data_IF_336087446378
#
_entry.id   IF_336087446378
#
_cell.length_a   1.000
_cell.length_b   1.000
_cell.length_c   1.000
_cell.angle_alpha   90.00
_cell.angle_beta   90.00
_cell.angle_gamma   90.00
#
_symmetry.space_group_name_H-M   'P 1'
#
loop_
_entity.id
_entity.type
_entity.pdbx_description
1 polymer ?
#
# COMPACT_ATOMS: atom_id res chain seq x y z
N UNK A 1 31.70 -39.32 20.47
CA UNK A 1 30.42 -39.37 20.58
C UNK A 1 30.14 -37.46 20.71
N UNK A 2 30.11 -37.60 18.91
CA UNK A 2 29.76 -36.00 18.79
C UNK A 2 28.39 -35.82 18.81
N UNK A 3 27.96 -35.24 19.34
CA UNK A 3 26.72 -34.18 19.51
C UNK A 3 26.78 -33.35 18.19
N UNK A 4 26.04 -33.94 17.17
CA UNK A 4 25.17 -33.20 15.88
C UNK A 4 24.37 -32.13 17.15
N UNK A 5 24.89 -31.38 16.92
CA UNK A 5 23.95 -29.95 17.05
C UNK A 5 22.75 -29.61 15.55
N UNK A 6 21.77 -30.19 15.65
CA UNK A 6 20.70 -30.02 14.76
C UNK A 6 20.14 -28.17 15.30
N UNK A 7 20.35 -27.55 14.34
CA UNK A 7 20.09 -26.31 14.75
C UNK A 7 19.28 -26.67 12.82
N UNK A 8 17.96 -26.16 13.43
CA UNK A 8 16.86 -26.45 12.27
C UNK A 8 17.19 -25.70 10.95
N UNK A 9 17.17 -26.33 10.06
CA UNK A 9 17.30 -25.37 9.20
C UNK A 9 16.58 -23.49 8.43
N UNK A 10 16.50 -22.91 9.10
CA UNK A 10 15.82 -21.66 9.21
C UNK A 10 16.45 -21.22 7.98
N UNK A 11 15.52 -21.47 6.63
CA UNK A 11 16.39 -20.07 5.58
C UNK A 11 15.56 -19.14 5.98
N UNK A 12 16.28 -17.98 6.56
CA UNK A 12 16.08 -17.27 6.92
C UNK A 12 15.79 -16.50 5.41
N UNK A 13 14.16 -15.92 5.89
CA UNK A 13 13.20 -15.59 4.26
C UNK A 13 13.92 -13.59 4.59
N UNK A 14 14.99 -13.49 4.15
CA UNK A 14 15.29 -12.10 4.10
C UNK A 14 14.46 -11.40 3.74
N UNK A 15 14.12 -10.84 4.61
CA UNK A 15 12.45 -9.97 4.74
C UNK A 15 13.10 -8.44 4.28
N UNK A 16 12.67 -8.03 3.36
CA UNK A 16 12.67 -6.35 2.57
C UNK A 16 12.65 -5.21 3.32
N UNK A 17 13.35 -4.49 3.20
CA UNK A 17 13.80 -2.84 3.80
C UNK A 17 12.92 -2.00 2.89
N UNK A 18 12.47 -0.91 3.35
CA UNK A 18 11.97 0.20 2.49
C UNK A 18 12.72 1.02 2.30
N UNK A 19 12.45 2.21 1.41
CA UNK A 19 13.60 3.27 1.53
C UNK A 19 13.64 3.63 2.78
N UNK A 20 12.96 3.61 3.68
CA UNK A 20 12.51 4.51 5.32
C UNK A 20 12.87 3.83 5.88
N UNK A 21 13.71 2.57 6.01
CA UNK A 21 13.89 1.89 7.16
C UNK A 21 14.65 1.59 7.64
N UNK A 22 16.05 2.95 7.47
CA UNK A 22 16.89 3.24 8.55
C UNK A 22 16.58 4.56 9.49
N UNK A 23 15.45 5.35 8.74
CA UNK A 23 14.90 6.42 9.61
C UNK A 23 14.17 5.79 10.57
N UNK A 24 13.21 4.75 10.24
CA UNK A 24 12.08 4.29 11.01
C UNK A 24 12.73 3.24 11.89
N UNK A 25 13.78 2.49 11.79
CA UNK A 25 14.98 1.87 13.09
C UNK A 25 15.18 2.99 13.88
N UNK A 26 15.68 4.03 13.18
CA UNK A 26 16.21 5.27 14.37
C UNK A 26 14.74 5.79 15.28
N UNK A 27 13.81 5.53 14.70
CA UNK A 27 12.99 6.16 15.44
C UNK A 27 11.82 4.81 16.23
N UNK A 28 12.37 3.96 16.14
CA UNK A 28 11.68 2.43 17.11
C UNK A 28 12.69 2.14 18.25
N UNK A 29 12.05 2.84 19.43
CA UNK A 29 12.86 2.47 20.53
C UNK A 29 12.04 1.35 21.17
N UNK A 30 10.88 1.03 20.79
CA UNK A 30 10.69 -0.44 21.31
C UNK A 30 10.96 -1.57 20.44
N UNK A 31 11.54 -1.74 19.25
CA UNK A 31 12.28 -2.52 18.91
C UNK A 31 11.90 -3.97 18.53
N UNK A 32 10.45 -3.65 18.51
CA UNK A 32 9.60 -4.63 17.84
C UNK A 32 8.83 -4.89 16.64
N UNK A 33 9.30 -6.04 15.66
CA UNK A 33 9.08 -5.64 14.43
C UNK A 33 8.62 -7.01 14.15
N UNK A 34 7.49 -6.74 13.19
CA UNK A 34 6.83 -8.01 12.38
C UNK A 34 7.24 -7.81 10.94
N UNK A 35 6.44 -8.92 9.93
CA UNK A 35 6.30 -8.75 8.51
C UNK A 35 5.13 -8.05 8.18
N UNK A 36 5.20 -7.70 6.94
CA UNK A 36 3.90 -7.25 6.36
C UNK A 36 4.51 -6.78 4.23
N UNK A 37 3.30 -7.93 4.28
CA UNK A 37 4.17 -8.25 2.79
C UNK A 37 5.54 -8.39 2.08
N UNK A 38 6.39 -8.97 2.88
CA UNK A 38 7.78 -8.82 2.98
C UNK A 38 8.77 -8.53 3.09
N UNK A 39 8.39 -7.16 4.06
CA UNK A 39 9.10 -6.27 4.17
C UNK A 39 8.63 -6.22 6.08
N UNK A 40 10.18 -5.88 6.36
CA UNK A 40 10.36 -5.87 7.48
C UNK A 40 9.88 -4.35 7.93
N UNK A 41 8.73 -4.17 8.95
CA UNK A 41 8.07 -3.28 9.72
C UNK A 41 8.11 -2.95 10.96
N UNK A 42 8.40 -1.60 11.31
CA UNK A 42 7.72 -1.70 13.53
C UNK A 42 6.31 -2.29 13.29
N UNK A 43 5.76 -3.12 14.66
CA UNK A 43 4.63 -3.22 15.58
C UNK A 43 4.45 -1.88 16.01
N UNK A 44 5.17 -0.96 16.89
CA UNK A 44 5.27 -0.30 17.61
C UNK A 44 6.71 1.06 17.47
N UNK A 45 6.70 1.92 17.49
CA UNK A 45 7.73 3.10 17.79
C UNK A 45 8.23 3.11 19.10
N UNK A 46 7.29 3.54 19.93
CA UNK A 46 7.36 3.74 21.69
C UNK A 46 6.56 3.61 22.48
N UNK A 47 4.86 3.75 22.62
CA UNK A 47 3.50 3.35 23.03
C UNK A 47 2.68 3.32 22.00
N UNK A 48 1.81 2.28 22.28
CA UNK A 48 0.59 1.76 21.35
C UNK A 48 -0.54 3.63 21.45
N UNK A 49 -0.15 3.22 23.11
CA UNK A 49 -1.22 4.82 23.84
C UNK A 49 -0.83 6.24 23.18
N UNK A 50 0.72 5.96 23.44
CA UNK A 50 1.26 7.51 23.03
C UNK A 50 0.82 7.69 21.43
N UNK A 51 0.80 6.97 20.63
CA UNK A 51 1.13 6.72 19.23
C UNK A 51 -0.50 7.10 18.76
N UNK A 52 -1.41 6.51 19.72
CA UNK A 52 -3.16 6.47 19.05
C UNK A 52 -3.30 8.16 19.21
N UNK A 53 -2.89 8.38 20.53
CA UNK A 53 -2.97 9.89 20.98
C UNK A 53 -2.25 11.04 20.11
N UNK A 54 -1.08 10.28 19.67
CA UNK A 54 -0.61 11.44 18.47
C UNK A 54 -0.85 11.39 17.15
N UNK A 55 -1.82 10.19 16.66
CA UNK A 55 -2.59 10.19 15.37
C UNK A 55 -4.01 11.25 15.58
N UNK A 56 -4.65 10.97 16.77
CA UNK A 56 -6.07 11.54 17.57
C UNK A 56 -5.84 13.27 17.25
N UNK A 57 -4.51 13.70 17.88
CA UNK A 57 -4.26 15.24 18.96
C UNK A 57 -3.25 16.11 17.58
N UNK A 58 -2.69 15.40 16.76
CA UNK A 58 -1.12 15.80 16.27
C UNK A 58 -1.57 15.32 14.65
N UNK A 59 -0.17 15.02 14.55
CA UNK A 59 0.08 13.99 13.09
C UNK A 59 1.10 12.62 13.28
N UNK A 60 0.19 11.70 12.73
CA UNK A 60 1.19 10.44 12.70
C UNK A 60 2.02 9.97 11.66
N UNK A 61 3.20 9.61 10.96
CA UNK A 61 3.65 9.22 9.53
C UNK A 61 4.18 7.90 9.93
N UNK A 62 3.22 7.25 8.52
CA UNK A 62 3.25 5.29 8.18
C UNK A 62 3.76 5.36 7.12
N UNK A 63 5.02 4.27 6.92
CA UNK A 63 5.27 3.66 6.08
C UNK A 63 4.48 3.10 5.12
N UNK A 64 3.44 3.02 4.12
CA UNK A 64 2.89 2.74 3.72
C UNK A 64 3.51 1.63 2.21
N UNK A 65 4.85 1.83 2.28
CA UNK A 65 5.74 1.49 1.29
C UNK A 65 5.39 -0.31 0.80
N UNK A 66 4.83 -1.04 1.81
CA UNK A 66 4.77 -2.40 1.74
C UNK A 66 2.99 -2.78 1.18
N UNK A 67 2.24 -2.00 1.07
CA UNK A 67 1.37 -1.86 0.25
C UNK A 67 1.25 -2.09 -1.42
N UNK A 68 0.32 -2.85 -1.66
CA UNK A 68 1.07 -3.03 -3.28
C UNK A 68 0.34 -2.22 -4.32
N UNK A 69 0.84 -1.98 -5.25
CA UNK A 69 0.48 -0.87 -6.20
C UNK A 69 0.81 -1.42 -7.58
N UNK A 70 -0.34 -1.58 -8.24
CA UNK A 70 -0.61 -1.80 -9.77
C UNK A 70 -0.51 -0.07 -10.54
N UNK A 71 -0.30 -0.47 -11.75
CA UNK A 71 -0.38 0.54 -12.73
C UNK A 71 -1.33 -0.03 -13.78
N UNK A 72 -2.20 0.79 -14.30
CA UNK A 72 -3.25 0.13 -15.40
C UNK A 72 -3.33 1.19 -16.29
N UNK A 73 -2.67 1.00 -17.39
CA UNK A 73 -2.51 1.85 -18.67
C UNK A 73 -3.30 0.62 -19.62
N UNK A 74 -3.80 1.55 -20.62
CA UNK A 74 -4.44 1.37 -22.43
C UNK A 74 -5.76 1.48 -23.01
N UNK A 75 -5.94 1.67 -23.40
CA UNK A 75 -7.35 2.40 -24.09
C UNK A 75 -8.59 2.17 -23.56
N UNK A 76 -8.55 0.89 -23.12
CA UNK A 76 -10.14 -0.13 -22.16
C UNK A 76 -9.42 0.79 -20.83
N UNK A 77 -8.61 1.18 -20.00
CA UNK A 77 -8.31 1.00 -18.26
C UNK A 77 -9.31 1.54 -17.90
N UNK A 78 -9.83 3.11 -17.86
CA UNK A 78 -11.14 3.37 -17.51
C UNK A 78 -12.23 2.68 -17.37
N UNK A 79 -12.35 1.51 -18.51
CA UNK A 79 -13.71 0.62 -18.67
C UNK A 79 -13.12 -0.66 -17.95
N UNK A 80 -12.45 -0.82 -18.24
CA UNK A 80 -12.14 -2.15 -17.46
C UNK A 80 -12.05 -1.76 -15.43
N UNK A 81 -11.85 -0.63 -14.93
CA UNK A 81 -11.63 0.08 -13.78
C UNK A 81 -12.99 -0.14 -13.21
N UNK A 82 -13.67 0.84 -14.11
CA UNK A 82 -15.36 0.90 -13.96
C UNK A 82 -16.22 -0.47 -13.59
N UNK A 83 -15.69 -1.78 -14.40
CA UNK A 83 -15.96 -3.10 -13.97
C UNK A 83 -15.76 -3.46 -13.16
N UNK A 84 -14.37 -3.67 -12.35
CA UNK A 84 -13.82 -3.92 -11.46
C UNK A 84 -14.03 -3.58 -10.47
N UNK A 85 -13.94 -2.29 -10.00
CA UNK A 85 -14.49 -1.72 -8.83
C UNK A 85 -15.74 -1.32 -8.63
N UNK A 86 -16.38 -0.97 -7.53
CA UNK A 86 -17.45 -0.56 -7.38
C UNK A 86 -17.73 0.66 -7.27
N UNK A 87 -16.38 1.70 -7.54
CA UNK A 87 -16.45 2.56 -7.65
C UNK A 87 -16.75 3.52 -9.52
N UNK A 88 -17.29 4.79 -9.42
CA UNK A 88 -17.46 4.84 -11.16
C UNK A 88 -16.44 5.78 -11.44
N UNK A 89 -15.67 5.11 -12.21
CA UNK A 89 -14.19 5.33 -12.75
C UNK A 89 -14.34 6.83 -13.60
N UNK A 90 -15.52 6.38 -14.57
CA UNK A 90 -15.56 7.37 -15.37
C UNK A 90 -15.70 9.07 -15.00
N UNK A 91 -16.22 8.84 -13.35
CA UNK A 91 -16.42 10.38 -12.52
C UNK A 91 -15.11 11.03 -11.94
N UNK A 92 -13.66 10.20 -11.96
CA UNK A 92 -12.97 10.30 -11.09
C UNK A 92 -11.74 11.14 -12.28
N UNK A 93 -12.15 12.29 -11.70
CA UNK A 93 -11.09 13.08 -12.47
C UNK A 93 -9.18 13.62 -12.29
N UNK A 94 -8.56 13.43 -13.16
CA UNK A 94 -7.47 13.39 -13.59
C UNK A 94 -6.65 14.05 -12.35
N UNK A 95 -5.54 13.20 -11.84
CA UNK A 95 -4.70 14.08 -10.66
C UNK A 95 -5.87 14.19 -9.37
N UNK A 96 -7.09 13.12 -9.28
CA UNK A 96 -7.69 12.60 -7.83
C UNK A 96 -7.79 11.23 -7.73
N UNK A 97 -8.03 10.80 -6.35
CA UNK A 97 -7.86 9.81 -5.82
C UNK A 97 -9.37 9.35 -5.33
N UNK A 98 -9.86 8.31 -5.39
CA UNK A 98 -10.80 7.86 -4.79
C UNK A 98 -10.71 6.47 -3.55
N UNK A 99 -11.38 6.11 -2.59
CA UNK A 99 -11.44 4.78 -2.07
C UNK A 99 -12.45 3.81 -2.98
N UNK A 100 -11.32 2.46 -3.33
CA UNK A 100 -12.47 1.77 -3.96
C UNK A 100 -12.66 0.32 -2.96
N UNK A 101 -13.55 -0.17 -4.00
CA UNK A 101 -13.66 -1.61 -3.08
C UNK A 101 -13.95 -2.78 -4.08
N UNK A 102 -13.01 -3.91 -4.61
CA UNK A 102 -13.41 -4.75 -5.50
C UNK A 102 -14.00 -5.77 -4.92
N UNK A 103 -15.48 -6.18 -5.27
CA UNK A 103 -16.19 -7.42 -4.79
C UNK A 103 -15.88 -9.00 -5.87
N UNK A 104 -16.19 -10.05 -5.85
CA UNK A 104 -16.69 -11.04 -6.14
C UNK A 104 -18.36 -11.63 -6.99
N UNK A 105 -18.94 -12.18 -7.59
CA UNK A 105 -20.01 -12.08 -8.27
C UNK A 105 -20.96 -12.64 -7.42
N UNK A 106 -20.76 -12.82 -6.44
CA UNK A 106 -21.48 -13.25 -4.92
C UNK A 106 -21.47 -11.70 -4.21
N UNK A 107 -20.76 -10.59 -4.59
CA UNK A 107 -21.17 -9.50 -3.91
C UNK A 107 -19.45 -9.55 -2.54
N UNK A 108 -19.28 -10.43 -2.23
CA UNK A 108 -18.10 -10.65 -0.89
C UNK A 108 -16.54 -9.51 -1.52
N UNK A 109 -16.31 -8.70 -0.28
CA UNK A 109 -15.24 -8.28 -0.65
C UNK A 109 -14.07 -9.53 -0.49
N UNK A 110 -13.36 -8.56 -1.96
CA UNK A 110 -12.12 -9.35 -2.83
C UNK A 110 -10.95 -8.42 -2.10
N UNK A 111 -11.18 -6.96 -2.21
CA UNK A 111 -9.98 -5.96 -1.69
C UNK A 111 -10.58 -4.83 -1.62
N UNK A 112 -10.18 -4.28 -0.48
CA UNK A 112 -9.52 -2.90 -0.71
C UNK A 112 -8.63 -1.81 -1.45
N UNK A 113 -8.95 -0.96 -1.21
CA UNK A 113 -7.74 0.22 -1.42
C UNK A 113 -7.87 1.68 -2.27
N UNK A 114 -7.29 2.54 -2.65
CA UNK A 114 -7.57 3.33 -3.24
C UNK A 114 -6.80 3.47 -5.21
N UNK A 115 -7.88 4.12 -5.60
CA UNK A 115 -7.31 4.74 -7.09
C UNK A 115 -6.79 5.52 -7.38
N UNK A 116 -5.83 5.95 -8.12
CA UNK A 116 -5.45 7.46 -8.59
C UNK A 116 -5.32 7.81 -9.74
N UNK A 117 -6.43 8.61 -10.50
CA UNK A 117 -6.34 8.72 -11.60
C UNK A 117 -4.85 9.51 -12.23
N UNK A 118 -4.05 8.99 -12.72
CA UNK A 118 -2.94 9.89 -13.49
C UNK A 118 -3.01 10.82 -14.46
N UNK A 119 -3.99 10.12 -15.43
CA UNK A 119 -3.90 10.80 -16.63
C UNK A 119 -5.26 9.42 -17.11
N UNK A 120 -5.69 10.46 -18.50
CA UNK A 120 -6.65 9.69 -19.29
C UNK A 120 -6.75 8.51 -19.00
N UNK A 121 -5.80 7.39 -19.75
CA UNK A 121 -5.98 6.35 -19.18
C UNK A 121 -4.80 5.29 -18.69
N UNK A 122 -4.73 6.12 -17.29
CA UNK A 122 -3.64 5.64 -16.61
C UNK A 122 -4.24 6.26 -15.42
N UNK A 123 -3.76 4.56 -14.42
CA UNK A 123 -4.70 4.65 -12.97
C UNK A 123 -2.98 3.93 -12.35
N UNK A 124 -3.01 4.20 -10.92
CA UNK A 124 -2.74 3.80 -10.23
C UNK A 124 -3.72 2.62 -9.04
N UNK A 125 -3.49 1.93 -8.79
CA UNK A 125 -4.08 1.29 -7.42
C UNK A 125 -3.45 0.98 -6.35
N UNK A 126 -3.64 0.90 -5.29
CA UNK A 126 -3.08 0.49 -4.04
C UNK A 126 -3.65 0.04 -3.21
N UNK A 127 -3.32 -1.25 -2.96
CA UNK A 127 -4.29 -2.24 -2.07
C UNK A 127 -3.55 -3.04 -0.98
N UNK A 128 -3.74 -3.45 -0.02
CA UNK A 128 -3.09 -4.26 0.89
C UNK A 128 -2.75 -5.26 0.63
N UNK A 129 -3.40 -6.29 0.17
CA UNK A 129 -2.93 -7.37 -0.33
C UNK A 129 -2.88 -7.47 -1.52
N UNK A 130 -1.97 -8.71 -2.10
CA UNK A 130 -1.78 -8.84 -3.22
C UNK A 130 -2.98 -9.97 -4.41
N UNK A 131 -3.73 -8.70 -5.70
CA UNK A 131 -4.36 -9.12 -6.23
C UNK A 131 -4.38 -9.29 -7.47
N UNK A 132 -3.02 -9.49 -8.08
CA UNK A 132 -2.73 -9.18 -9.47
C UNK A 132 -2.98 -10.25 -10.30
N UNK A 133 -3.81 -11.83 -10.07
CA UNK A 133 -4.16 -12.93 -10.47
C UNK A 133 -5.44 -11.98 -10.77
N UNK A 134 -6.19 -11.91 -9.38
CA UNK A 134 -8.07 -11.18 -9.72
C UNK A 134 -8.18 -10.11 -11.10
N UNK A 135 -6.90 -9.46 -10.74
CA UNK A 135 -7.01 -8.34 -11.49
C UNK A 135 -6.89 -8.82 -13.17
N UNK A 136 -5.85 -9.68 -13.43
CA UNK A 136 -5.61 -10.06 -15.07
C UNK A 136 -6.58 -11.12 -15.51
N UNK A 137 -7.08 -12.00 -14.41
CA UNK A 137 -8.33 -13.26 -14.88
C UNK A 137 -9.80 -11.54 -15.60
N UNK A 138 -9.93 -10.58 -14.37
CA UNK A 138 -10.66 -9.70 -14.70
C UNK A 138 -10.79 -9.01 -15.75
N UNK A 139 -9.64 -8.75 -16.65
CA UNK A 139 -8.98 -8.12 -17.39
C UNK A 139 -9.01 -8.40 -18.79
N UNK A 140 -10.10 -9.80 -18.98
CA UNK A 140 -9.92 -10.73 -20.45
C UNK A 140 -11.02 -10.13 -21.24
N UNK A 141 -10.81 -9.41 -22.20
CA UNK A 141 -11.44 -8.91 -23.24
C UNK A 141 -11.53 -7.50 -23.29
N UNK A 142 -10.66 -7.00 -22.18
CA UNK A 142 -10.28 -5.69 -22.40
C UNK A 142 -8.52 -5.27 -22.73
N UNK A 143 -8.11 -4.00 -23.90
CA UNK A 143 -6.71 -3.89 -24.01
C UNK A 143 -6.70 -2.79 -23.18
N UNK A 144 -5.63 -3.68 -21.72
CA UNK A 144 -5.01 -2.97 -21.16
C UNK A 144 -3.62 -3.53 -20.56
N UNK A 145 -3.12 -2.92 -19.99
CA UNK A 145 -1.32 -3.38 -19.43
C UNK A 145 -1.64 -3.43 -18.12
N UNK A 146 -1.39 -4.16 -16.70
CA UNK A 146 -1.29 -4.32 -15.47
C UNK A 146 0.34 -4.74 -14.93
N UNK A 147 0.95 -3.56 -14.50
CA UNK A 147 1.99 -3.58 -14.12
C UNK A 147 1.87 -3.90 -12.56
N UNK A 148 2.48 -4.35 -11.83
CA UNK A 148 3.06 -4.30 -10.41
C UNK A 148 4.57 -3.15 -10.19
N UNK A 149 3.94 -2.29 -9.64
CA UNK A 149 4.87 -1.41 -9.49
C UNK A 149 5.03 -1.43 -7.68
N UNK A 150 5.15 -2.04 -7.43
CA UNK A 150 5.20 -2.23 -5.60
C UNK A 150 6.64 -1.82 -4.97
N UNK A 151 7.46 -2.42 -6.23
CA UNK A 151 9.19 -2.25 -5.70
C UNK A 151 9.39 -0.77 -5.95
N UNK A 152 8.86 -0.24 -6.96
CA UNK A 152 9.27 0.90 -7.37
C UNK A 152 8.54 2.39 -6.73
N UNK A 153 7.62 2.12 -6.19
CA UNK A 153 6.84 3.45 -5.74
C UNK A 153 6.83 2.92 -3.82
N UNK A 154 7.61 3.72 -3.55
CA UNK A 154 7.63 4.22 -2.06
C UNK A 154 6.49 5.18 -1.11
N UNK A 155 5.96 4.79 -0.17
CA UNK A 155 4.48 5.31 0.42
C UNK A 155 4.50 5.96 1.64
N UNK A 156 3.95 7.23 2.31
CA UNK A 156 4.11 7.78 3.51
C UNK A 156 2.87 7.76 3.80
N UNK A 157 2.21 7.65 4.43
CA UNK A 157 1.08 8.08 5.00
C UNK A 157 1.04 9.39 6.04
N UNK A 158 0.89 10.57 6.10
CA UNK A 158 0.52 11.64 6.68
C UNK A 158 -0.55 11.65 7.14
N UNK A 159 -1.31 11.52 8.75
CA UNK A 159 -2.63 11.27 9.12
C UNK A 159 -2.56 12.37 10.17
N UNK A 160 -3.78 12.69 10.74
CA UNK A 160 -4.20 13.56 12.14
C UNK A 160 -4.41 15.08 11.30
N UNK A 161 -5.34 15.43 13.00
CA UNK A 161 -5.90 16.73 12.33
C UNK A 161 -4.64 17.85 12.35
N UNK A 162 -3.76 17.82 12.28
CA UNK A 162 -2.51 18.73 11.97
C UNK A 162 -1.62 18.87 10.57
N UNK A 163 -1.83 17.42 9.93
CA UNK A 163 -0.88 16.92 8.60
C UNK A 163 -1.09 18.20 7.69
N UNK A 164 -2.17 18.27 7.24
CA UNK A 164 -2.21 19.88 6.12
C UNK A 164 -1.24 21.31 6.88
N UNK A 165 -0.87 21.38 8.26
CA UNK A 165 -0.04 22.22 8.85
C UNK A 165 1.36 21.96 8.15
N UNK A 166 1.30 20.74 8.67
CA UNK A 166 2.70 19.94 8.48
C UNK A 166 3.27 19.81 6.73
N UNK A 167 2.28 19.52 6.13
CA UNK A 167 2.48 19.21 4.57
C UNK A 167 2.82 21.00 4.21
N UNK A 168 1.49 22.16 4.38
CA UNK A 168 2.20 23.40 4.15
C UNK A 168 3.59 24.09 4.64
N UNK A 169 4.09 23.56 5.17
CA UNK A 169 5.49 24.11 6.60
C UNK A 169 6.18 23.54 5.38
N UNK A 170 6.19 21.98 4.66
CA UNK A 170 7.08 21.70 4.02
C UNK A 170 7.12 22.03 2.68
N UNK A 171 6.44 22.95 2.42
CA UNK A 171 5.98 23.41 1.05
C UNK A 171 4.96 22.90 0.15
N UNK A 172 4.25 21.72 0.28
CA UNK A 172 3.23 21.68 -0.11
C UNK A 172 2.22 22.22 -0.27
N UNK A 173 1.53 23.29 -1.51
CA UNK A 173 -0.07 23.56 -1.37
C UNK A 173 -1.17 23.31 -1.80
#
# INVERSE_FOLDING_TARGET
MSTSNFLPDHNPVMMLQTPFHSRVAAACEMNEWGAWQGYTTPNCYTNVEMEYFAIRSNTGVFDLTPMTKYRVTGPDAEAYLDRLLTRNIAKLGVNRVAYMVMCNDAGDLVEDGTVFRIGEQDFRLCTQERVLDWMSWSAVGFDVDIVDETADVAALAIQGPTSCRILRNMGFE
#
